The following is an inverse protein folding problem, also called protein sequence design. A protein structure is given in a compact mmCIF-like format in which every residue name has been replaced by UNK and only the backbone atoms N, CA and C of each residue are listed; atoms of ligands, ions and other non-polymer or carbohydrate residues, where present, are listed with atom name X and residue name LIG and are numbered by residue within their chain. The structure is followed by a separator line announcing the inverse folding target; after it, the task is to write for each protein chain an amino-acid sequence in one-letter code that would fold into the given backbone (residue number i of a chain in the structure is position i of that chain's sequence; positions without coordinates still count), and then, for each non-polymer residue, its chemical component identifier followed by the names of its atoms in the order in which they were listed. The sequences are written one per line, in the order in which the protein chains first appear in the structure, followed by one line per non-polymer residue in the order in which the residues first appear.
data_IF_439218446315
#
_entry.id   IF_439218446315
#
_cell.length_a   1.000
_cell.length_b   1.000
_cell.length_c   1.000
_cell.angle_alpha   90.00
_cell.angle_beta   90.00
_cell.angle_gamma   90.00
#
_symmetry.space_group_name_H-M   'P 1'
#
loop_
_entity.id
_entity.type
_entity.pdbx_description
1 polymer ?
#
# COMPACT_ATOMS: atom_id res chain seq x y z
N UNK A 1 4.95 8.84 -14.98
CA UNK A 1 5.60 8.38 -13.84
C UNK A 1 6.04 9.60 -12.76
N UNK A 2 5.36 9.38 -11.41
CA UNK A 2 5.59 10.08 -9.91
C UNK A 2 6.31 9.30 -8.78
N UNK A 3 6.80 9.48 -7.85
CA UNK A 3 7.45 8.81 -6.18
C UNK A 3 6.51 9.61 -5.14
N UNK A 4 6.52 9.22 -4.20
CA UNK A 4 5.72 9.72 -3.30
C UNK A 4 6.32 11.11 -3.26
N UNK A 5 5.12 11.39 -2.95
CA UNK A 5 5.58 13.60 -2.51
C UNK A 5 5.91 13.81 -1.41
N UNK A 6 6.32 14.47 -0.85
CA UNK A 6 6.75 15.68 0.20
C UNK A 6 5.84 16.01 1.47
N UNK A 7 4.27 15.31 1.57
CA UNK A 7 3.44 15.90 1.70
C UNK A 7 2.82 14.74 2.71
N UNK A 8 1.85 14.57 3.68
CA UNK A 8 1.14 13.71 4.39
C UNK A 8 -0.37 13.04 3.36
N UNK A 9 0.18 11.32 3.33
CA UNK A 9 -0.74 10.77 2.86
C UNK A 9 -2.18 11.28 2.96
N UNK A 10 -3.33 11.22 2.32
CA UNK A 10 -4.99 11.43 2.15
C UNK A 10 -5.21 10.60 1.86
N UNK A 11 -5.72 9.36 3.18
CA UNK A 11 -6.55 8.04 2.40
C UNK A 11 -6.90 7.78 3.90
N UNK A 12 -8.56 7.85 3.56
CA UNK A 12 -9.42 6.82 4.54
C UNK A 12 -8.58 5.23 5.38
N UNK A 13 -9.10 5.26 6.61
CA UNK A 13 -8.55 3.80 6.63
C UNK A 13 -9.09 2.60 6.25
N UNK A 14 -8.34 2.01 5.58
CA UNK A 14 -8.17 0.72 4.80
C UNK A 14 -8.97 -0.02 5.38
N UNK A 15 -10.14 -1.01 4.58
CA UNK A 15 -10.57 -1.92 5.08
C UNK A 15 -9.75 -3.34 4.47
N UNK A 16 -9.60 -4.06 5.95
CA UNK A 16 -9.00 -5.10 6.12
C UNK A 16 -10.08 -6.50 6.00
N UNK A 17 -10.30 -7.14 5.18
CA UNK A 17 -11.35 -8.04 4.87
C UNK A 17 -10.63 -9.23 5.75
N UNK A 18 -9.84 -9.99 6.30
CA UNK A 18 -9.03 -10.98 6.56
C UNK A 18 -7.55 -10.62 7.71
N UNK A 19 -7.60 -11.70 8.66
CA UNK A 19 -6.42 -11.69 9.15
C UNK A 19 -5.10 -11.90 9.02
N UNK A 20 -4.15 -11.12 8.98
CA UNK A 20 -3.30 -11.11 8.34
C UNK A 20 -2.41 -12.74 8.67
N UNK A 21 -2.48 -13.47 7.50
CA UNK A 21 -1.55 -14.68 7.22
C UNK A 21 -2.40 -15.83 6.53
N UNK A 22 -3.89 -15.52 6.51
CA UNK A 22 -4.77 -16.56 6.31
C UNK A 22 -4.50 -16.50 4.63
N UNK A 23 -4.42 -15.56 4.41
CA UNK A 23 -4.34 -15.43 2.65
C UNK A 23 -3.57 -16.58 2.30
N UNK A 24 -2.01 -16.74 2.96
CA UNK A 24 -1.16 -17.51 2.72
C UNK A 24 -0.99 -18.85 3.32
N UNK A 25 -2.28 -19.38 3.82
CA UNK A 25 -2.59 -21.15 4.40
C UNK A 25 -3.19 -21.50 3.11
N UNK A 26 -3.60 -20.01 2.24
CA UNK A 26 -5.24 -20.85 1.15
C UNK A 26 -4.25 -21.79 -0.27
N UNK A 27 -4.60 -23.10 -0.41
CA UNK A 27 -3.88 -24.06 -1.14
C UNK A 27 -3.44 -23.31 -2.66
N UNK A 28 -4.10 -22.34 -3.11
CA UNK A 28 -3.75 -21.93 -4.49
C UNK A 28 -3.22 -20.19 -4.07
N UNK A 29 -2.14 -20.43 -3.00
CA UNK A 29 -2.08 -18.82 -2.94
C UNK A 29 -0.97 -18.95 -3.82
N UNK A 30 0.17 -19.39 -3.63
CA UNK A 30 1.80 -19.78 -4.13
C UNK A 30 1.25 -19.64 -6.25
N UNK A 31 -0.17 -20.08 -6.31
CA UNK A 31 -0.09 -20.28 -8.31
C UNK A 31 -0.74 -18.70 -8.39
N UNK A 32 -1.27 -18.24 -7.42
CA UNK A 32 -2.42 -17.24 -7.65
C UNK A 32 -0.68 -15.79 -7.72
N UNK A 33 -0.15 -16.10 -6.74
CA UNK A 33 1.04 -15.01 -6.32
C UNK A 33 2.39 -15.22 -7.90
N UNK A 34 2.38 -16.42 -8.19
CA UNK A 34 3.18 -16.54 -9.70
C UNK A 34 2.15 -16.30 -10.82
N UNK A 35 1.01 -15.79 -10.48
CA UNK A 35 0.75 -14.97 -12.14
C UNK A 35 -0.84 -15.40 -12.77
N UNK A 36 -1.15 -16.99 -11.88
CA UNK A 36 -2.46 -17.76 -12.25
C UNK A 36 -3.67 -16.96 -11.65
N UNK A 37 -4.39 -16.38 -12.78
CA UNK A 37 -5.34 -15.68 -12.33
C UNK A 37 -6.64 -16.69 -12.32
N UNK A 38 -7.10 -17.76 -12.45
CA UNK A 38 -7.89 -18.78 -11.86
C UNK A 38 -7.80 -19.01 -10.80
N UNK A 39 -6.41 -19.48 -10.25
CA UNK A 39 -5.94 -19.89 -9.06
C UNK A 39 -6.08 -18.42 -8.09
N UNK A 40 -6.18 -17.61 -8.40
CA UNK A 40 -6.36 -16.13 -8.05
C UNK A 40 -7.79 -15.89 -7.41
N UNK A 41 -8.54 -15.87 -8.92
CA UNK A 41 -10.58 -16.09 -8.39
C UNK A 41 -10.66 -16.89 -7.15
N UNK A 42 -10.07 -18.20 -7.52
CA UNK A 42 -10.49 -19.39 -6.59
C UNK A 42 -10.27 -18.40 -5.07
N UNK A 43 -8.83 -18.20 -4.51
CA UNK A 43 -8.56 -17.67 -3.48
C UNK A 43 -9.18 -16.27 -3.18
N UNK A 44 -9.59 -15.54 -4.00
CA UNK A 44 -10.57 -14.37 -3.84
C UNK A 44 -12.06 -14.45 -3.46
N UNK A 45 -13.02 -15.58 -4.01
CA UNK A 45 -14.21 -16.28 -4.22
C UNK A 45 -14.36 -17.03 -2.44
N UNK A 46 -13.48 -17.63 -2.02
CA UNK A 46 -13.35 -18.20 -0.70
C UNK A 46 -13.37 -18.01 0.29
N UNK A 47 -12.30 -16.18 0.18
CA UNK A 47 -11.55 -15.22 1.21
C UNK A 47 -12.81 -14.29 1.69
N UNK A 48 -13.77 -14.22 -0.33
CA UNK A 48 -14.85 -13.09 -0.13
C UNK A 48 -16.35 -14.10 0.73
N UNK A 49 -16.44 -15.08 0.91
CA UNK A 49 -17.60 -16.19 0.91
C UNK A 49 -18.59 -15.43 1.95
N UNK A 50 -17.91 -15.08 3.24
CA UNK A 50 -18.46 -14.66 4.39
C UNK A 50 -18.79 -13.42 4.57
N UNK A 51 -18.02 -12.31 3.51
CA UNK A 51 -17.98 -10.97 3.38
C UNK A 51 -19.32 -10.59 3.44
N UNK A 52 -20.28 -10.08 4.24
CA UNK A 52 -21.48 -9.31 4.00
C UNK A 52 -20.79 -7.60 2.58
N UNK A 53 -21.39 -7.58 1.53
CA UNK A 53 -21.21 -6.65 0.70
C UNK A 53 -21.60 -4.80 1.00
N UNK A 54 -22.49 -5.07 1.98
CA UNK A 54 -22.90 -3.84 2.38
C UNK A 54 -22.06 -2.95 3.21
N UNK A 55 -20.78 -3.66 3.58
CA UNK A 55 -19.21 -2.60 3.82
C UNK A 55 -18.97 -1.84 2.91
N UNK A 56 -19.21 -2.24 1.27
CA UNK A 56 -19.07 -1.31 0.42
C UNK A 56 -20.15 -0.58 0.00
N UNK A 57 -21.11 -0.43 0.10
CA UNK A 57 -22.19 0.82 0.04
C UNK A 57 -21.57 2.10 -0.44
N UNK A 58 -20.73 2.72 0.71
CA UNK A 58 -20.32 3.76 0.25
C UNK A 58 -19.65 4.08 -0.86
N UNK A 59 -19.05 2.94 -1.61
CA UNK A 59 -18.79 3.08 -2.76
C UNK A 59 -19.33 3.26 -3.82
N UNK A 60 -20.81 2.20 -3.64
CA UNK A 60 -21.18 2.43 -4.49
C UNK A 60 -22.06 3.47 -4.83
N UNK A 61 -22.35 4.04 -3.71
CA UNK A 61 -22.94 5.48 -3.43
C UNK A 61 -22.34 6.58 -3.85
N UNK A 62 -20.89 6.39 -4.46
CA UNK A 62 -19.44 7.65 -4.38
C UNK A 62 -18.84 7.37 -5.97
N UNK A 63 -20.10 5.91 -6.88
CA UNK A 63 -19.82 5.72 -8.19
C UNK A 63 -18.05 5.81 -8.22
N UNK A 64 -16.83 5.10 -7.33
CA UNK A 64 -15.76 4.96 -7.44
C UNK A 64 -15.15 4.09 -8.45
N UNK A 65 -14.03 4.37 -8.47
CA UNK A 65 -12.97 3.59 -9.46
C UNK A 65 -12.18 2.33 -8.60
N UNK A 66 -12.45 1.33 -9.41
CA UNK A 66 -11.56 -0.12 -8.76
C UNK A 66 -9.99 0.01 -9.09
N UNK A 67 -9.05 0.60 -7.99
CA UNK A 67 -8.01 0.49 -8.80
C UNK A 67 -7.07 -0.68 -8.02
N UNK A 68 -6.91 -1.73 -8.47
CA UNK A 68 -5.67 -2.76 -8.05
C UNK A 68 -4.88 -2.26 -7.96
N UNK A 69 -3.38 -2.66 -7.25
CA UNK A 69 -1.69 -2.36 -7.37
C UNK A 69 -1.49 -3.25 -8.32
N UNK A 70 -1.03 -3.03 -9.68
CA UNK A 70 -0.59 -4.06 -10.53
C UNK A 70 1.21 -3.39 -10.96
N UNK A 71 2.02 -4.62 -11.00
CA UNK A 71 2.93 -4.19 -11.32
C UNK A 71 3.69 -4.52 -12.93
N UNK A 72 4.40 -3.75 -13.20
CA UNK A 72 4.44 -3.35 -15.11
C UNK A 72 5.16 -4.42 -15.38
N UNK A 73 6.20 -4.93 -15.03
CA UNK A 73 7.41 -5.91 -16.02
C UNK A 73 6.44 -7.15 -16.13
N UNK A 74 5.57 -7.24 -17.64
CA UNK A 74 5.58 -8.25 -18.32
C UNK A 74 3.67 -8.62 -18.01
N UNK A 75 2.50 -8.11 -17.45
CA UNK A 75 1.31 -8.41 -17.03
C UNK A 75 1.14 -9.04 -15.23
N UNK A 76 2.11 -8.74 -14.53
CA UNK A 76 2.05 -8.82 -12.86
C UNK A 76 2.17 -10.52 -12.57
N UNK A 77 3.01 -10.60 -11.88
CA UNK A 77 3.05 -11.83 -11.34
C UNK A 77 2.28 -11.13 -9.69
N UNK A 78 1.60 -11.52 -8.82
CA UNK A 78 0.56 -11.52 -8.03
C UNK A 78 -0.83 -11.31 -8.83
N UNK A 79 -1.58 -12.26 -9.09
CA UNK A 79 -3.22 -11.87 -9.53
C UNK A 79 -4.06 -11.17 -8.99
N UNK A 80 -3.70 -11.69 -6.86
CA UNK A 80 -4.66 -11.59 -5.77
C UNK A 80 -5.67 -10.23 -6.12
N UNK A 81 -4.78 -8.52 -6.40
CA UNK A 81 -5.19 -7.48 -6.22
C UNK A 81 -6.48 -7.49 -7.49
N UNK A 82 -6.21 -7.58 -8.90
CA UNK A 82 -6.74 -7.82 -9.78
C UNK A 82 -8.04 -8.65 -9.87
N UNK A 83 -7.85 -9.68 -8.96
CA UNK A 83 -9.09 -10.65 -8.90
C UNK A 83 -9.74 -9.75 -7.68
N UNK A 84 -9.35 -10.03 -6.51
CA UNK A 84 -10.74 -9.12 -5.91
C UNK A 84 -11.20 -7.96 -6.50
N UNK A 85 -10.50 -6.95 -7.09
CA UNK A 85 -11.41 -6.04 -8.28
C UNK A 85 -12.12 -6.31 -9.22
N UNK A 86 -11.76 -7.50 -9.59
CA UNK A 86 -12.51 -7.92 -11.31
C UNK A 86 -14.22 -9.05 -10.05
N UNK A 87 -13.70 -9.28 -9.24
CA UNK A 87 -14.56 -9.98 -7.96
C UNK A 87 -15.89 -8.61 -7.45
N UNK A 88 -14.91 -7.81 -7.28
CA UNK A 88 -15.66 -6.58 -6.72
C UNK A 88 -16.50 -5.95 -7.74
N UNK A 89 -16.03 -5.87 -8.98
CA UNK A 89 -16.84 -5.56 -10.11
C UNK A 89 -18.04 -6.13 -10.57
N UNK A 90 -17.56 -7.51 -10.45
CA UNK A 90 -19.03 -8.45 -11.00
C UNK A 90 -19.84 -8.67 -9.82
N UNK A 91 -19.37 -8.11 -8.81
CA UNK A 91 -20.81 -8.18 -7.37
C UNK A 91 -21.20 -6.98 -7.37
N UNK A 92 -20.98 -5.64 -7.36
CA UNK A 92 -20.97 -4.41 -7.19
C UNK A 92 -21.60 -3.71 -8.22
N UNK A 93 -21.02 -3.69 -9.61
CA UNK A 93 -21.30 -2.84 -10.88
C UNK A 93 -20.11 -1.93 -11.05
N UNK A 94 -19.01 -1.48 -10.55
CA UNK A 94 -18.15 -0.69 -10.26
C UNK A 94 -17.22 -0.87 -10.72
N UNK A 95 -16.57 0.45 -11.83
CA UNK A 95 -15.38 -0.23 -12.56
C UNK A 95 -14.49 -0.33 -12.33
N UNK A 96 -13.35 -1.21 -12.73
CA UNK A 96 -11.99 -1.22 -12.53
C UNK A 96 -11.17 -0.72 -13.40
N UNK A 97 -10.02 0.15 -13.19
CA UNK A 97 -9.08 1.20 -13.94
C UNK A 97 -7.64 -0.02 -14.03
N UNK A 98 -7.00 -0.01 -15.35
CA UNK A 98 -5.76 -0.87 -15.47
C UNK A 98 -4.79 -0.33 -15.99
N UNK A 99 -5.18 1.07 -16.36
CA UNK A 99 -4.03 1.74 -16.71
C UNK A 99 -3.06 2.57 -16.00
N UNK A 100 -3.20 2.43 -14.72
CA UNK A 100 -2.40 2.65 -13.68
C UNK A 100 -1.74 1.65 -13.26
N UNK A 101 -0.08 1.44 -13.13
CA UNK A 101 0.30 0.86 -12.87
C UNK A 101 1.79 0.77 -11.95
N UNK A 102 2.54 -0.19 -11.05
CA UNK A 102 3.86 0.34 -10.28
C UNK A 102 5.25 -0.02 -11.38
N UNK A 103 5.92 0.37 -11.50
CA UNK A 103 7.25 0.33 -12.50
C UNK A 103 7.88 -0.54 -12.37
N UNK A 104 8.48 -0.59 -10.60
CA UNK A 104 9.40 -1.51 -10.50
C UNK A 104 8.61 -2.61 -9.18
N UNK A 105 8.99 -4.03 -9.48
CA UNK A 105 8.42 -4.80 -8.66
C UNK A 105 9.40 -4.75 -7.27
N UNK A 106 9.75 -3.98 -6.46
CA UNK A 106 10.23 -4.12 -5.37
C UNK A 106 9.69 -5.14 -4.46
N UNK A 107 10.32 -6.38 -3.99
CA UNK A 107 10.13 -7.29 -3.48
C UNK A 107 10.45 -6.72 -2.00
N UNK A 108 9.13 -6.46 -1.35
CA UNK A 108 9.03 -6.41 -0.27
C UNK A 108 8.87 -7.21 0.99
N UNK A 109 8.51 -8.66 0.04
CA UNK A 109 8.04 -9.65 1.20
C UNK A 109 9.04 -9.99 1.75
N UNK A 110 10.20 -10.30 1.36
CA UNK A 110 11.50 -10.78 2.62
C UNK A 110 11.99 -10.15 3.03
N UNK A 111 11.68 -8.31 3.15
CA UNK A 111 12.16 -7.37 3.70
C UNK A 111 11.92 -7.59 5.33
N UNK A 112 12.54 -7.33 5.95
CA UNK A 112 12.16 -6.27 7.39
C UNK A 112 11.46 -5.45 7.50
N UNK A 113 10.75 -5.05 8.83
CA UNK A 113 9.94 -4.15 8.37
C UNK A 113 11.27 -2.37 8.39
N UNK A 114 11.64 -2.67 9.12
CA UNK A 114 12.58 -0.99 8.79
C UNK A 114 13.12 -1.58 6.97
N UNK A 115 13.35 -1.88 6.13
CA UNK A 115 14.24 -1.93 5.36
C UNK A 115 13.01 -1.63 4.34
N UNK A 116 11.63 -2.26 4.63
CA UNK A 116 10.62 -1.80 3.74
C UNK A 116 10.50 -0.54 3.71
N UNK A 117 10.80 0.66 4.92
CA UNK A 117 10.51 2.30 5.02
C UNK A 117 11.21 2.73 3.31
N UNK A 118 12.62 2.02 3.37
CA UNK A 118 13.05 2.97 2.54
C UNK A 118 13.10 2.20 1.18
N UNK A 119 12.31 0.95 0.76
CA UNK A 119 12.33 0.85 -0.65
C UNK A 119 10.53 1.61 -1.05
N UNK A 120 11.04 2.65 -1.70
CA UNK A 120 9.46 3.68 -2.30
C UNK A 120 9.30 3.02 -3.24
N UNK A 121 7.48 2.68 -3.70
CA UNK A 121 7.20 2.35 -4.99
C UNK A 121 6.92 3.39 -5.78
N UNK A 122 6.94 3.40 -7.12
CA UNK A 122 6.80 4.36 -7.97
C UNK A 122 6.06 3.91 -8.61
N UNK A 123 4.60 4.70 -9.43
CA UNK A 123 3.74 4.53 -10.30
C UNK A 123 3.87 5.71 -11.54
N UNK A 124 2.95 4.84 -12.56
CA UNK A 124 2.69 5.44 -13.73
C UNK A 124 1.63 5.26 -14.35
N UNK A 125 1.34 5.78 -15.27
CA UNK A 125 -0.45 6.27 -15.84
C UNK A 125 -0.95 7.02 -15.86
N UNK A 126 -2.45 7.42 -16.08
CA UNK A 126 -2.75 9.10 -15.90
C UNK A 126 -4.96 8.57 -15.27
N UNK A 127 -4.73 9.23 -14.20
CA UNK A 127 -5.38 8.96 -13.93
C UNK A 127 -7.13 9.55 -14.67
N UNK A 128 -7.90 8.56 -14.83
CA UNK A 128 -8.93 9.35 -15.84
C UNK A 128 -10.38 9.53 -14.91
N UNK A 129 -10.19 9.71 -13.89
CA UNK A 129 -12.11 9.42 -12.91
C UNK A 129 -11.80 10.42 -11.52
N UNK A 130 -12.75 10.77 -10.89
CA UNK A 130 -13.01 11.80 -9.79
C UNK A 130 -12.55 10.79 -8.05
N UNK A 131 -13.00 9.55 -8.19
CA UNK A 131 -12.29 9.25 -7.18
C UNK A 131 -12.12 7.73 -7.36
N UNK A 132 -11.05 7.23 -6.79
CA UNK A 132 -10.45 5.60 -6.43
C UNK A 132 -10.65 5.29 -5.04
N UNK A 133 -10.71 3.71 -5.45
CA UNK A 133 -10.76 2.94 -4.08
C UNK A 133 -9.24 1.89 -4.70
N UNK A 134 -8.38 1.90 -3.75
CA UNK A 134 -7.19 1.05 -4.09
C UNK A 134 -7.48 -0.20 -3.50
N UNK A 135 -6.85 -1.39 -4.13
CA UNK A 135 -6.90 -2.43 -3.61
C UNK A 135 -5.64 -3.34 -3.85
N UNK A 136 -5.37 -3.72 -3.00
CA UNK A 136 -4.37 -4.65 -2.66
C UNK A 136 -4.59 -6.20 -2.09
N UNK A 137 -3.85 -6.59 -1.80
CA UNK A 137 -3.62 -8.09 -1.26
C UNK A 137 -3.34 -8.20 -0.11
N UNK A 138 -2.57 -8.01 0.47
CA UNK A 138 -2.10 -7.97 2.15
C UNK A 138 -1.56 -6.48 2.29
N UNK A 139 -2.11 -5.95 3.57
CA UNK A 139 -2.06 -4.40 4.26
C UNK A 139 -0.76 -4.74 4.99
N UNK A 140 0.64 -4.24 5.18
CA UNK A 140 1.27 -4.66 6.20
C UNK A 140 1.64 -3.22 6.87
N UNK A 141 2.86 -2.26 5.81
CA UNK A 141 3.13 -0.89 6.44
C UNK A 141 2.10 0.25 5.30
N UNK A 142 1.38 -0.19 4.57
CA UNK A 142 0.23 0.94 3.77
C UNK A 142 1.52 1.61 2.65
N UNK A 143 2.64 1.40 3.05
CA UNK A 143 3.67 2.06 1.75
C UNK A 143 3.29 2.06 0.13
N UNK A 144 2.92 0.89 -0.31
CA UNK A 144 2.31 0.70 -1.64
C UNK A 144 1.15 1.84 -1.77
N UNK A 145 0.10 1.85 -1.00
CA UNK A 145 -1.20 2.55 -1.07
C UNK A 145 -0.76 4.15 -0.85
N UNK A 146 0.07 4.61 -0.17
CA UNK A 146 0.88 5.62 0.30
C UNK A 146 1.52 6.37 -1.03
N UNK A 147 2.20 5.59 -1.60
CA UNK A 147 2.70 6.11 -3.03
C UNK A 147 1.78 5.86 -4.09
N UNK A 148 0.84 4.91 -4.09
CA UNK A 148 0.10 4.96 -5.00
C UNK A 148 -1.26 6.36 -4.79
N UNK A 149 -1.88 6.58 -3.86
CA UNK A 149 -2.51 7.58 -3.63
C UNK A 149 -1.69 9.03 -3.71
N UNK A 150 -0.83 9.08 -3.45
CA UNK A 150 0.05 9.96 -3.86
C UNK A 150 0.14 10.47 -5.02
N UNK A 151 0.58 9.33 -6.05
CA UNK A 151 0.37 9.50 -7.24
C UNK A 151 -1.02 9.88 -7.98
N UNK A 152 -1.40 9.63 -7.47
CA UNK A 152 -3.36 9.91 -7.84
C UNK A 152 -4.05 11.46 -7.61
N UNK A 153 -3.14 11.60 -6.26
CA UNK A 153 -3.44 13.10 -5.63
C UNK A 153 -3.09 14.30 -6.70
N UNK A 154 -1.72 13.82 -6.75
CA UNK A 154 -0.58 14.76 -7.88
C UNK A 154 -1.28 15.02 -9.20
N UNK A 155 -2.44 14.29 -9.62
CA UNK A 155 -3.37 14.79 -10.57
C UNK A 155 -4.60 15.35 -10.56
N UNK A 156 -4.90 15.17 -9.11
CA UNK A 156 -6.03 15.95 -8.64
C UNK A 156 -7.16 14.73 -8.33
N UNK A 157 -6.35 13.85 -8.31
CA UNK A 157 -7.61 12.27 -8.02
C UNK A 157 -7.75 12.53 -6.85
N UNK A 158 -9.12 12.16 -6.28
CA UNK A 158 -9.48 11.25 -4.69
C UNK A 158 -9.18 10.05 -4.74
N UNK A 159 -8.70 9.90 -3.38
CA UNK A 159 -8.85 8.29 -2.68
C UNK A 159 -9.94 8.30 -1.97
N UNK A 160 -11.00 7.53 -2.40
CA UNK A 160 -12.46 7.64 -1.46
C UNK A 160 -11.81 6.21 -0.30
N UNK A 161 -11.03 5.21 -0.84
CA UNK A 161 -10.82 4.57 0.13
C UNK A 161 -9.33 3.38 -0.17
N UNK A 162 -9.40 2.55 0.83
CA UNK A 162 -8.35 1.48 0.27
C UNK A 162 -8.72 0.42 0.77
N UNK A 163 -8.45 -1.20 0.41
CA UNK A 163 -9.10 -1.92 0.67
C UNK A 163 -8.33 -2.90 0.33
N UNK A 164 -7.27 -4.10 1.62
CA UNK A 164 -6.92 -5.26 1.19
C UNK A 164 -7.17 -6.18 1.92
N UNK A 165 -7.06 -7.77 0.79
CA UNK A 165 -7.85 -8.60 1.26
C UNK A 165 -7.56 -9.57 3.10
N UNK A 166 -5.83 -9.02 3.43
CA UNK A 166 -5.60 -9.73 4.55
C UNK A 166 -4.91 -8.11 5.13
N UNK A 167 -4.56 -8.71 6.00
CA UNK A 167 -3.52 -7.23 7.17
C UNK A 167 -4.33 -7.75 8.50
N UNK A 168 -3.38 -6.56 8.94
CA UNK A 168 -3.48 -6.27 10.34
C UNK A 168 -4.11 -5.57 11.10
N UNK A 169 -5.53 -5.41 11.85
CA UNK A 169 -6.22 -4.21 11.92
C UNK A 169 -5.80 -2.66 12.34
N UNK A 170 -4.67 -3.12 12.95
CA UNK A 170 -4.01 -2.06 13.58
C UNK A 170 -3.29 -1.09 12.80
N UNK A 171 -3.22 -1.90 11.55
CA UNK A 171 -2.35 -1.38 10.32
C UNK A 171 -3.66 -0.49 9.59
N UNK A 172 -5.01 -0.62 9.27
CA UNK A 172 -5.65 0.31 8.35
C UNK A 172 -5.59 1.32 8.85
N UNK A 173 -5.47 2.00 9.90
CA UNK A 173 -4.78 3.38 9.43
C UNK A 173 -3.84 3.79 8.72
N UNK A 174 -4.12 4.67 7.91
CA UNK A 174 -2.91 4.80 6.98
C UNK A 174 -2.34 6.33 6.98
N UNK A 175 -3.21 7.10 7.18
CA UNK A 175 -2.57 8.36 7.74
C UNK A 175 -2.23 8.40 9.28
N UNK A 176 -0.63 9.00 9.17
CA UNK A 176 0.03 9.46 10.27
C UNK A 176 -1.03 10.42 11.34
N UNK A 177 -0.99 10.09 12.23
CA UNK A 177 -1.25 10.98 13.27
C UNK A 177 -0.41 11.91 14.10
N UNK A 178 -0.07 13.20 14.32
CA UNK A 178 0.04 14.14 14.42
C UNK A 178 1.20 13.66 16.33
N UNK A 179 0.58 13.01 16.84
CA UNK A 179 0.96 12.57 18.05
C UNK A 179 2.41 11.23 17.90
N UNK A 180 1.74 10.20 17.10
CA UNK A 180 3.11 9.82 16.37
C UNK A 180 4.18 9.96 15.58
N UNK A 181 3.81 11.87 15.30
CA UNK A 181 5.09 12.33 13.91
C UNK A 181 5.79 13.15 15.03
N UNK A 182 5.10 13.65 16.60
CA UNK A 182 6.22 14.25 17.61
C UNK A 182 6.87 13.07 17.94
N UNK A 183 6.44 12.23 17.96
CA UNK A 183 6.89 11.27 18.95
C UNK A 183 8.30 10.71 17.82
N UNK A 184 8.12 11.00 16.74
CA UNK A 184 9.04 10.03 15.81
C UNK A 184 10.01 11.34 15.80
N UNK A 185 9.55 12.39 16.01
CA UNK A 185 10.53 13.54 15.73
C UNK A 185 11.16 13.70 16.63
N UNK A 186 10.74 13.84 18.02
CA UNK A 186 11.42 14.00 19.25
C UNK A 186 12.16 12.88 19.59
N UNK A 187 11.99 11.38 19.01
CA UNK A 187 13.49 10.22 19.09
C UNK A 187 14.74 10.41 17.85
N UNK A 188 13.83 10.51 16.87
CA UNK A 188 14.87 10.83 15.12
C UNK A 188 14.55 12.18 14.75
N UNK A 189 14.69 12.95 15.04
CA UNK A 189 14.46 14.60 14.05
C UNK A 189 14.99 14.75 13.48
N UNK A 190 16.53 14.55 14.56
CA UNK A 190 18.15 15.01 13.93
C UNK A 190 18.47 14.54 12.21
N UNK A 191 17.37 12.93 11.93
CA UNK A 191 17.77 12.41 11.34
C UNK A 191 16.68 12.28 10.11
N UNK A 192 15.57 13.22 9.94
CA UNK A 192 14.73 14.09 9.34
C UNK A 192 15.38 13.79 7.82
N UNK A 193 16.18 15.16 7.76
CA UNK A 193 16.60 15.79 6.59
C UNK A 193 17.43 14.53 5.42
N UNK A 194 18.25 13.81 6.47
CA UNK A 194 18.66 12.42 5.79
C UNK A 194 17.93 11.70 5.41
N UNK A 195 17.25 11.00 6.11
CA UNK A 195 15.74 10.33 5.61
C UNK A 195 14.69 11.04 4.12
N UNK A 196 14.64 12.11 4.56
CA UNK A 196 14.26 12.79 2.90
C UNK A 196 14.71 12.70 2.15
N UNK A 197 16.04 12.92 2.04
CA UNK A 197 17.06 13.02 1.17
C UNK A 197 16.96 11.57 0.49
N UNK A 198 17.39 10.37 1.44
CA UNK A 198 17.08 9.11 1.00
C UNK A 198 15.35 8.92 0.09
N UNK A 199 14.84 9.36 0.66
CA UNK A 199 13.31 8.61 0.30
C UNK A 199 12.28 9.29 -0.66
N UNK A 200 12.77 10.85 -0.29
CA UNK A 200 12.42 12.18 -1.42
C UNK A 200 11.39 12.42 -0.24
N UNK A 201 11.10 12.14 0.80
CA UNK A 201 10.13 12.58 1.86
C UNK A 201 10.44 12.67 3.17
N UNK A 202 9.97 13.62 4.23
CA UNK A 202 10.10 13.68 5.32
C UNK A 202 9.16 12.63 6.26
N UNK A 203 9.44 13.00 7.46
CA UNK A 203 8.39 12.08 8.41
C UNK A 203 7.01 11.98 8.35
N UNK A 204 6.45 13.28 8.11
CA UNK A 204 4.92 13.59 7.93
C UNK A 204 4.56 12.81 6.52
N UNK A 205 4.95 12.51 5.64
CA UNK A 205 4.55 11.47 4.33
C UNK A 205 4.42 10.59 4.74
N UNK A 206 5.51 9.37 6.20
CA UNK A 206 5.12 8.36 6.27
C UNK A 206 3.40 7.69 6.70
N UNK A 207 2.97 6.62 6.50
CA UNK A 207 2.07 5.88 6.79
C UNK A 207 2.07 5.89 8.37
N UNK A 208 0.96 5.80 9.18
CA UNK A 208 1.05 5.42 10.55
C UNK A 208 1.72 4.16 10.78
N UNK A 209 1.84 2.89 10.18
CA UNK A 209 2.55 1.92 10.41
C UNK A 209 3.80 2.13 10.17
N UNK A 210 4.56 2.82 8.96
CA UNK A 210 5.70 3.05 8.62
C UNK A 210 7.02 4.00 10.03
N UNK A 211 6.29 5.34 10.18
CA UNK A 211 6.41 5.90 11.74
C UNK A 211 6.61 5.05 12.55
N UNK A 212 5.64 4.32 12.99
CA UNK A 212 5.40 2.94 14.12
C UNK A 212 6.73 2.10 14.11
N UNK A 213 6.97 1.57 12.74
CA UNK A 213 8.05 0.75 12.98
C UNK A 213 9.37 1.60 13.36
N UNK A 214 9.80 2.76 12.60
CA UNK A 214 10.50 3.67 13.59
C UNK A 214 10.73 3.72 14.55
N UNK A 215 9.84 4.41 14.87
CA UNK A 215 9.40 4.57 16.69
C UNK A 215 10.00 3.30 17.49
N UNK A 216 9.43 2.09 16.89
CA UNK A 216 9.18 1.03 17.89
C UNK A 216 10.69 0.63 17.45
N UNK A 217 11.68 0.50 16.30
CA UNK A 217 12.84 -0.29 16.10
C UNK A 217 13.44 -0.60 17.06
N UNK A 218 13.94 -1.72 17.50
CA UNK A 218 14.87 -2.19 18.96
C UNK A 218 15.94 -2.94 18.17
N UNK A 219 17.03 -2.51 18.36
CA UNK A 219 17.63 -1.29 19.38
C UNK A 219 17.67 -0.02 18.28
N UNK A 220 17.43 1.13 19.02
CA UNK A 220 17.05 2.03 18.36
C UNK A 220 18.15 2.84 17.62
N UNK A 221 19.55 2.61 17.73
CA UNK A 221 20.41 2.91 16.87
C UNK A 221 20.54 1.95 15.81
N UNK A 222 19.96 1.30 15.43
CA UNK A 222 20.12 0.54 14.23
C UNK A 222 18.99 1.52 13.12
N UNK A 223 17.92 1.87 14.19
CA UNK A 223 17.21 3.25 12.69
C UNK A 223 18.56 4.13 12.22
N UNK A 224 19.32 4.23 12.87
CA UNK A 224 20.37 5.56 12.61
C UNK A 224 21.00 4.81 11.59
N UNK A 225 21.68 3.99 12.20
CA UNK A 225 22.79 3.26 11.38
C UNK A 225 22.19 2.39 9.64
N UNK A 226 21.14 2.27 9.82
CA UNK A 226 20.28 1.75 8.65
C UNK A 226 19.81 3.43 7.80
N UNK A 227 19.73 4.04 8.01
CA UNK A 227 19.46 5.71 7.14
C UNK A 227 21.04 6.34 7.17
N UNK A 228 21.91 5.88 8.19
CA UNK A 228 23.35 6.81 7.58
C UNK A 228 23.94 5.37 6.58
N UNK A 229 23.90 4.18 6.09
CA UNK A 229 24.07 3.17 5.16
C UNK A 229 23.40 3.36 4.10
N UNK A 230 22.17 3.80 3.82
CA UNK A 230 21.17 4.31 2.48
C UNK A 230 21.79 5.78 1.94
N UNK A 231 22.60 6.68 3.10
CA UNK A 231 22.81 7.97 2.99
C UNK A 231 24.64 7.54 2.10
N UNK A 232 25.11 6.64 2.41
CA UNK A 232 26.56 6.46 1.98
C UNK A 232 26.44 5.88 0.72
N UNK A 233 25.44 4.72 0.70
CA UNK A 233 25.09 4.24 -0.85
C UNK A 233 24.61 5.13 -2.10
N UNK A 234 24.22 6.40 -1.89
CA UNK A 234 23.81 7.20 -2.63
C UNK A 234 24.76 8.09 -3.13
N UNK A 235 26.19 7.96 -2.14
CA UNK A 235 27.41 8.53 -2.52
C UNK A 235 28.35 8.23 -3.48
N UNK A 236 28.01 6.42 -3.46
CA UNK A 236 28.77 6.11 -4.52
C UNK A 236 28.62 5.73 -5.45
#
# INVERSE_FOLDING_TARGET
MSKRANHPVNIPDALILRTLGQLNEHPHYLTAKAGDFAAALVVVQDLMATIELDIFKTYLEQQVMLLPVLAQEAQGRNKIPLALALYLEHKLGLNVELGIGQLTKVSRTSLNGLDRVFVVPEFTGKAIGRAYVLIDDTLTQGGTFAALASHLQQQGAKVAGAIALTGKQYSARLNLDNVLLEQLRNKHGELEATFQTITGYNYAALTQSEARTLCNFKPTEQVKERILAESYSLKS
#
